data_IF_325206975787
#
_entry.id   IF_325206975787
#
_cell.length_a   1.000
_cell.length_b   1.000
_cell.length_c   1.000
_cell.angle_alpha   90.00
_cell.angle_beta   90.00
_cell.angle_gamma   90.00
#
_symmetry.space_group_name_H-M   'P 1'
#
loop_
_entity.id
_entity.type
_entity.pdbx_description
1 polymer ?
#
# COMPACT_ATOMS: atom_id res chain seq x y z
N UNK A 1 -4.96 0.61 -2.83
CA UNK A 1 -4.98 -0.38 -3.99
C UNK A 1 -3.61 -1.25 -2.62
N UNK A 2 -4.31 -3.01 -2.65
CA UNK A 2 -4.40 -3.81 -1.97
C UNK A 2 -2.61 -4.29 -3.15
N UNK A 3 -1.67 -5.03 -2.17
CA UNK A 3 -0.56 -5.96 -2.74
C UNK A 3 -1.37 -6.94 -3.88
N UNK A 4 -2.44 -7.62 -3.96
CA UNK A 4 -3.28 -8.12 -4.81
C UNK A 4 -2.99 -7.19 -5.98
N UNK A 5 -3.36 -5.92 -5.94
CA UNK A 5 -3.06 -4.92 -7.29
C UNK A 5 -1.99 -5.01 -8.22
N UNK A 6 -0.75 -5.47 -7.53
CA UNK A 6 0.33 -5.41 -7.67
C UNK A 6 0.60 -7.31 -8.75
N UNK A 7 0.21 -7.82 -7.84
CA UNK A 7 0.26 -9.34 -8.75
C UNK A 7 -0.92 -9.66 -9.77
N UNK A 8 -2.10 -8.48 -9.59
CA UNK A 8 -3.31 -8.47 -10.97
C UNK A 8 -2.44 -8.34 -12.22
N UNK A 9 -1.70 -6.60 -11.91
CA UNK A 9 -0.83 -6.21 -12.31
C UNK A 9 0.22 -6.44 -13.65
N UNK A 10 1.20 -7.64 -12.61
CA UNK A 10 2.48 -8.44 -13.50
C UNK A 10 1.35 -9.13 -14.42
N UNK A 11 0.80 -10.38 -13.95
CA UNK A 11 0.04 -10.99 -14.39
C UNK A 11 -0.83 -10.37 -15.87
N UNK A 12 -1.11 -9.37 -16.14
CA UNK A 12 -2.04 -9.05 -17.25
C UNK A 12 -1.78 -8.11 -17.80
N UNK A 13 -0.42 -7.53 -17.40
CA UNK A 13 -0.07 -5.84 -18.11
C UNK A 13 1.59 -6.01 -18.28
N UNK A 14 2.23 -7.12 -17.49
CA UNK A 14 3.74 -7.37 -17.34
C UNK A 14 4.40 -6.67 -16.26
N UNK A 15 5.73 -6.05 -16.49
CA UNK A 15 6.64 -5.37 -15.88
C UNK A 15 7.49 -4.38 -16.31
N UNK A 16 7.79 -3.13 -16.40
CA UNK A 16 9.26 -2.74 -17.22
C UNK A 16 9.94 -2.20 -16.27
N UNK A 17 11.41 -2.23 -16.79
CA UNK A 17 12.42 -1.19 -15.33
C UNK A 17 12.05 0.05 -15.86
N UNK A 18 11.98 0.53 -14.43
CA UNK A 18 12.12 1.99 -14.27
C UNK A 18 12.54 3.50 -15.45
N UNK A 19 13.84 2.61 -15.91
CA UNK A 19 14.19 3.74 -16.97
C UNK A 19 13.18 3.46 -18.82
N UNK A 20 12.62 2.58 -18.64
CA UNK A 20 11.70 2.73 -20.05
C UNK A 20 10.15 3.53 -19.43
N UNK A 21 9.54 3.57 -18.22
CA UNK A 21 8.75 4.07 -17.60
C UNK A 21 9.18 5.10 -16.41
N UNK A 22 9.52 6.38 -16.02
CA UNK A 22 9.46 7.06 -15.26
C UNK A 22 8.69 7.43 -14.67
N UNK A 23 7.54 7.34 -15.29
CA UNK A 23 5.78 7.58 -14.81
C UNK A 23 6.03 9.31 -13.80
N UNK A 24 6.53 10.30 -14.35
CA UNK A 24 6.63 11.66 -14.14
C UNK A 24 6.76 11.96 -15.75
N UNK A 25 5.62 13.15 -16.40
CA UNK A 25 6.06 13.67 -17.15
C UNK A 25 6.05 15.37 -17.33
N UNK A 26 5.67 15.64 -16.00
CA UNK A 26 5.67 16.77 -15.59
C UNK A 26 7.11 17.74 -14.79
N UNK A 27 8.06 17.31 -14.92
CA UNK A 27 9.26 18.08 -14.94
C UNK A 27 10.12 18.13 -13.38
N UNK A 28 9.33 16.99 -12.84
CA UNK A 28 9.42 17.03 -11.21
C UNK A 28 10.38 16.05 -11.18
N UNK A 29 11.40 15.70 -10.11
CA UNK A 29 12.18 14.93 -9.47
C UNK A 29 11.31 14.01 -9.04
N UNK A 30 10.09 14.11 -8.10
CA UNK A 30 9.66 12.67 -7.75
C UNK A 30 7.76 13.07 -7.85
N UNK A 31 7.19 11.55 -7.81
CA UNK A 31 5.90 11.91 -8.22
C UNK A 31 5.16 13.08 -6.82
N UNK A 32 4.46 13.90 -8.02
CA UNK A 32 3.26 14.63 -7.34
C UNK A 32 1.70 14.77 -7.39
N UNK A 33 1.28 13.74 -7.62
CA UNK A 33 -0.05 13.34 -8.20
C UNK A 33 -1.51 13.84 -7.90
N UNK A 34 -1.27 14.88 -7.32
CA UNK A 34 -2.35 15.85 -6.82
C UNK A 34 -3.35 16.26 -7.84
N UNK A 35 -2.74 17.22 -9.03
CA UNK A 35 -3.36 17.92 -10.09
C UNK A 35 -3.63 16.46 -10.65
N UNK A 36 -2.90 15.48 -11.08
CA UNK A 36 -3.80 13.88 -11.87
C UNK A 36 -4.81 13.63 -11.13
N UNK A 37 -4.57 13.12 -9.75
CA UNK A 37 -5.88 13.02 -9.04
C UNK A 37 -7.17 13.73 -9.12
N UNK A 38 -6.66 15.18 -8.80
CA UNK A 38 -8.11 15.90 -9.02
C UNK A 38 -8.78 15.41 -10.72
N UNK A 39 -7.95 15.93 -11.25
CA UNK A 39 -8.67 16.06 -12.98
C UNK A 39 -9.09 14.30 -13.45
N UNK A 40 -8.19 13.09 -12.78
CA UNK A 40 -8.56 11.94 -12.94
C UNK A 40 -10.09 11.39 -12.30
N UNK A 41 -9.87 12.17 -11.02
CA UNK A 41 -10.87 11.40 -10.33
C UNK A 41 -12.34 12.69 -10.61
N UNK A 42 -12.00 14.03 -11.33
CA UNK A 42 -13.39 14.47 -11.69
C UNK A 42 -13.83 14.02 -12.94
N UNK A 43 -13.27 13.52 -13.84
CA UNK A 43 -13.53 12.79 -15.06
C UNK A 43 -14.21 11.60 -14.51
N UNK A 44 -13.71 10.23 -13.55
CA UNK A 44 -14.27 9.37 -13.70
C UNK A 44 -15.58 9.57 -12.65
N UNK A 45 -15.83 10.44 -11.76
CA UNK A 45 -17.17 10.36 -10.81
C UNK A 45 -18.41 11.55 -11.60
N UNK A 46 -17.82 11.76 -12.74
CA UNK A 46 -18.68 12.62 -13.68
C UNK A 46 -19.77 11.35 -14.26
N UNK A 47 -18.90 10.19 -14.82
CA UNK A 47 -19.19 9.65 -15.63
C UNK A 47 -20.06 8.46 -14.50
N UNK A 48 -19.31 7.96 -13.11
CA UNK A 48 -19.72 6.98 -12.55
C UNK A 48 -20.96 7.35 -11.99
N UNK A 49 -21.11 8.82 -11.15
CA UNK A 49 -22.05 9.16 -10.75
C UNK A 49 -23.45 10.01 -11.40
N UNK A 50 -23.06 10.21 -13.14
CA UNK A 50 -24.12 10.85 -13.55
C UNK A 50 -25.25 10.16 -13.98
N UNK A 51 -25.99 11.03 -14.39
CA UNK A 51 -27.57 10.22 -15.01
C UNK A 51 -27.32 9.10 -16.59
N UNK A 52 -26.34 9.15 -17.03
CA UNK A 52 -26.10 8.72 -18.01
C UNK A 52 -27.02 7.20 -18.13
N UNK A 53 -27.53 7.05 -18.85
CA UNK A 53 -27.91 5.47 -19.04
C UNK A 53 -27.55 4.60 -19.97
N UNK A 54 -26.25 4.96 -20.53
CA UNK A 54 -25.27 4.29 -21.43
C UNK A 54 -24.37 4.52 -21.12
N UNK A 55 -23.31 3.63 -21.20
CA UNK A 55 -21.44 4.83 -21.51
C UNK A 55 -21.65 3.75 -22.36
N UNK A 56 -20.60 4.91 -23.13
CA UNK A 56 -19.99 4.79 -24.63
C UNK A 56 -19.10 4.54 -24.66
N UNK A 57 -18.30 3.61 -25.57
CA UNK A 57 -16.81 2.96 -25.27
C UNK A 57 -15.43 3.66 -24.95
N UNK A 58 -15.91 4.70 -25.53
CA UNK A 58 -14.95 5.51 -25.57
C UNK A 58 -14.49 6.66 -24.15
N UNK A 59 -15.13 6.14 -23.07
CA UNK A 59 -14.40 7.32 -21.88
C UNK A 59 -13.22 6.31 -21.57
N UNK A 60 -13.26 5.26 -21.45
CA UNK A 60 -11.67 5.17 -20.79
C UNK A 60 -10.79 5.51 -21.57
N UNK A 61 -10.72 5.42 -22.73
CA UNK A 61 -9.78 6.17 -23.68
C UNK A 61 -9.37 7.39 -23.28
N UNK A 62 -10.65 8.23 -22.67
CA UNK A 62 -10.13 9.81 -22.51
C UNK A 62 -9.73 9.39 -20.97
N UNK A 63 -9.71 8.36 -20.25
CA UNK A 63 -9.44 8.59 -18.90
C UNK A 63 -8.24 7.89 -18.95
N UNK A 64 -7.65 6.76 -19.79
CA UNK A 64 -6.74 6.45 -20.39
C UNK A 64 -5.54 7.78 -21.02
N UNK A 65 -6.06 8.63 -21.89
CA UNK A 65 -5.32 9.77 -22.57
C UNK A 65 -4.45 10.40 -21.24
N UNK A 66 -5.75 10.42 -20.23
CA UNK A 66 -5.09 11.71 -18.53
C UNK A 66 -4.02 10.88 -18.14
N UNK A 67 -4.10 9.81 -17.67
CA UNK A 67 -2.81 8.80 -17.59
C UNK A 67 -1.48 8.67 -18.45
N UNK A 68 -1.73 8.96 -19.29
CA UNK A 68 -0.44 8.63 -20.55
C UNK A 68 -0.14 10.00 -20.77
N UNK A 69 -0.68 11.15 -20.29
CA UNK A 69 -0.08 12.67 -20.59
C UNK A 69 0.38 12.60 -19.12
N UNK A 70 0.51 12.59 -17.93
CA UNK A 70 0.72 12.57 -16.76
C UNK A 70 2.46 11.74 -16.04
N UNK A 71 1.68 10.21 -16.86
CA UNK A 71 2.58 9.39 -15.97
C UNK A 71 3.40 8.74 -17.18
N UNK A 72 3.38 9.33 -18.34
CA UNK A 72 3.73 8.36 -19.53
C UNK A 72 2.80 7.20 -20.63
N UNK A 73 3.20 7.00 -21.58
CA UNK A 73 2.30 6.02 -22.26
C UNK A 73 2.96 4.80 -21.95
N UNK A 74 2.32 3.68 -22.27
CA UNK A 74 2.47 2.38 -21.93
C UNK A 74 3.42 2.05 -22.80
N UNK A 75 4.33 1.69 -22.77
CA UNK A 75 5.44 0.68 -23.57
C UNK A 75 5.49 -0.40 -24.07
N UNK A 76 4.68 -0.64 -25.44
CA UNK A 76 4.53 -2.10 -25.87
C UNK A 76 5.72 -3.02 -26.14
N UNK A 77 6.94 -2.40 -26.46
CA UNK A 77 8.69 -2.77 -26.70
C UNK A 77 9.27 -2.17 -26.36
N UNK A 78 10.71 -2.56 -25.41
CA UNK A 78 11.49 -1.90 -25.50
C UNK A 78 12.98 -2.47 -25.29
N UNK A 79 13.85 -2.15 -25.49
CA UNK A 79 15.35 -2.23 -25.44
C UNK A 79 15.92 -2.59 -23.77
N UNK A 80 16.07 -3.39 -22.89
CA UNK A 80 16.93 -3.34 -21.96
C UNK A 80 18.08 -4.93 -22.04
N UNK A 81 19.19 -4.03 -21.89
CA UNK A 81 20.82 -4.69 -21.56
C UNK A 81 20.73 -5.63 -22.97
N UNK A 82 20.12 -4.60 -24.49
CA UNK A 82 20.79 -4.90 -25.46
C UNK A 82 20.00 -5.75 -26.37
N UNK A 83 18.81 -6.68 -25.62
CA UNK A 83 17.63 -7.20 -25.78
C UNK A 83 15.99 -6.32 -26.15
N UNK A 84 15.03 -6.76 -26.66
CA UNK A 84 14.14 -6.34 -27.17
C UNK A 84 12.86 -7.47 -26.33
N UNK A 85 12.05 -6.72 -25.74
CA UNK A 85 11.37 -7.10 -24.80
C UNK A 85 9.70 -6.43 -24.73
N UNK A 86 8.99 -6.89 -24.20
CA UNK A 86 7.63 -6.75 -23.92
C UNK A 86 7.19 -6.46 -23.04
N UNK A 87 6.29 -5.98 -22.58
CA UNK A 87 6.35 -5.81 -20.22
C UNK A 87 5.80 -7.33 -20.24
N UNK A 88 5.19 -8.33 -20.96
CA UNK A 88 4.58 -9.37 -20.37
C UNK A 88 6.34 -10.44 -20.81
N UNK A 89 7.10 -10.08 -21.62
CA UNK A 89 8.13 -11.23 -21.49
C UNK A 89 9.07 -10.77 -20.70
N UNK A 90 9.17 -9.27 -20.59
CA UNK A 90 10.10 -8.70 -19.51
C UNK A 90 9.76 -9.81 -17.94
N UNK A 91 8.17 -10.02 -16.94
CA UNK A 91 7.81 -10.50 -15.93
C UNK A 91 8.64 -11.67 -16.32
N UNK A 92 8.33 -12.18 -17.36
CA UNK A 92 8.47 -13.74 -17.31
C UNK A 92 10.48 -14.15 -17.55
N UNK A 93 10.95 -13.41 -17.85
CA UNK A 93 12.58 -13.32 -17.69
C UNK A 93 13.07 -12.98 -16.33
N UNK A 94 12.04 -12.44 -15.21
CA UNK A 94 12.25 -12.28 -14.14
C UNK A 94 12.36 -13.80 -13.43
N UNK A 95 11.88 -14.86 -14.22
CA UNK A 95 11.79 -16.20 -13.15
C UNK A 95 10.68 -16.14 -12.08
N UNK A 96 9.60 -15.34 -11.70
CA UNK A 96 8.97 -15.26 -10.71
C UNK A 96 7.41 -15.90 -11.10
N UNK A 97 7.06 -16.66 -10.05
CA UNK A 97 6.30 -17.19 -10.03
C UNK A 97 5.16 -16.91 -9.16
N UNK A 98 4.19 -16.73 -9.64
CA UNK A 98 3.28 -15.62 -8.80
C UNK A 98 2.03 -16.79 -8.49
N UNK A 99 2.29 -17.71 -7.99
CA UNK A 99 1.31 -18.76 -7.03
C UNK A 99 2.07 -18.91 -6.20
N UNK A 100 3.14 -18.78 -6.23
CA UNK A 100 4.36 -18.55 -4.59
C UNK A 100 4.09 -17.87 -3.77
N UNK A 101 2.97 -16.66 -3.86
CA UNK A 101 2.39 -15.34 -3.07
C UNK A 101 1.45 -15.94 -2.27
N UNK A 102 1.48 -15.69 -1.05
CA UNK A 102 0.08 -15.67 -0.43
C UNK A 102 -0.40 -14.61 0.34
N UNK A 103 -1.29 -14.36 0.41
CA UNK A 103 -1.86 -12.86 1.40
C UNK A 103 -2.66 -13.53 2.70
N UNK A 104 -1.92 -13.19 3.67
CA UNK A 104 -2.36 -13.49 5.26
C UNK A 104 -2.76 -12.07 6.03
N UNK A 105 -3.87 -12.21 7.00
CA UNK A 105 -4.46 -11.67 7.52
C UNK A 105 -4.83 -12.63 9.02
N UNK A 106 -4.91 -11.89 10.30
CA UNK A 106 -5.77 -12.38 11.32
C UNK A 106 -6.58 -10.98 11.91
N UNK A 107 -8.41 -11.44 12.20
CA UNK A 107 -9.38 -11.05 12.14
C UNK A 107 -10.15 -12.13 12.75
N UNK A 108 -11.24 -11.80 14.02
CA UNK A 108 -12.09 -12.48 14.66
C UNK A 108 -13.41 -12.55 14.15
N UNK A 109 -13.66 -11.53 13.13
CA UNK A 109 -15.11 -11.91 12.71
C UNK A 109 -15.68 -12.79 11.07
N UNK A 110 -14.44 -13.16 10.49
CA UNK A 110 -14.43 -14.58 9.95
C UNK A 110 -13.82 -15.68 10.50
N UNK A 111 -14.02 -17.06 10.52
CA UNK A 111 -13.08 -18.22 11.22
C UNK A 111 -11.88 -17.85 10.53
N UNK A 112 -11.18 -18.43 11.75
CA UNK A 112 -9.73 -18.61 10.91
C UNK A 112 -9.32 -19.99 10.19
N UNK A 113 -8.51 -20.24 9.34
CA UNK A 113 -8.47 -21.17 8.75
C UNK A 113 -9.00 -21.34 7.32
N UNK A 114 -9.76 -20.03 7.02
CA UNK A 114 -10.40 -19.65 5.65
C UNK A 114 -9.94 -18.51 5.05
N UNK A 115 -9.89 -18.47 3.84
CA UNK A 115 -10.10 -16.79 3.35
C UNK A 115 -11.38 -16.26 2.69
N UNK A 116 -10.58 -15.03 3.25
CA UNK A 116 -12.01 -13.74 2.67
C UNK A 116 -11.46 -12.51 2.71
N UNK A 117 -11.85 -11.36 1.66
CA UNK A 117 -11.35 -10.37 1.11
C UNK A 117 -11.86 -9.67 2.28
N UNK A 118 -10.40 -8.91 2.44
CA UNK A 118 -10.48 -7.66 3.68
C UNK A 118 -10.99 -6.88 3.10
N UNK A 119 -11.99 -6.28 4.14
CA UNK A 119 -13.21 -5.21 3.55
C UNK A 119 -12.96 -3.45 3.53
N UNK A 120 -11.89 -3.26 2.89
CA UNK A 120 -11.05 -2.04 3.39
C UNK A 120 -11.43 -1.44 1.22
N UNK A 121 -11.54 0.06 1.40
CA UNK A 121 -11.97 0.60 -0.03
C UNK A 121 -10.80 0.21 -0.94
N UNK A 122 -9.41 -0.01 -0.42
CA UNK A 122 -8.19 -0.29 -1.45
C UNK A 122 -8.61 -1.85 -1.63
N UNK A 123 -9.38 -2.67 -1.27
CA UNK A 123 -9.78 -4.08 -1.65
C UNK A 123 -10.74 -4.33 -2.91
N UNK A 124 -10.72 -2.80 -3.19
CA UNK A 124 -11.95 -3.34 -4.76
C UNK A 124 -11.76 -4.55 -5.49
N UNK A 125 -10.93 -5.05 -5.74
CA UNK A 125 -10.87 -6.20 -6.39
C UNK A 125 -11.27 -7.37 -5.71
N UNK A 126 -11.55 -7.58 -4.63
CA UNK A 126 -11.79 -8.18 -4.01
C UNK A 126 -10.90 -9.44 -3.54
N UNK A 127 -9.69 -9.01 -3.68
CA UNK A 127 -8.43 -10.37 -3.71
C UNK A 127 -8.69 -10.96 -1.98
N UNK A 128 -8.79 -12.25 -2.00
CA UNK A 128 -8.42 -13.12 -0.50
C UNK A 128 -7.65 -12.91 -0.07
N UNK A 129 -7.51 -13.08 1.46
CA UNK A 129 -6.17 -13.53 2.25
C UNK A 129 -7.10 -14.50 3.34
N UNK A 130 -5.84 -14.96 3.52
CA UNK A 130 -6.18 -16.42 4.39
C UNK A 130 -6.11 -16.11 6.02
N UNK A 131 -6.78 -16.64 6.57
CA UNK A 131 -7.28 -16.03 7.97
C UNK A 131 -6.19 -16.66 9.24
N UNK A 132 -5.69 -16.52 10.05
CA UNK A 132 -5.02 -17.16 10.51
C UNK A 132 -4.80 -16.76 12.08
N UNK A 133 -4.97 -17.13 13.40
CA UNK A 133 -4.60 -16.57 14.74
C UNK A 133 -3.35 -15.68 14.88
N UNK A 134 -3.24 -15.09 15.68
CA UNK A 134 -2.20 -13.61 15.74
C UNK A 134 -0.82 -14.31 15.80
N UNK A 135 -0.66 -15.34 17.20
CA UNK A 135 0.49 -15.99 17.45
C UNK A 135 1.05 -16.99 16.07
N UNK A 136 0.47 -17.21 15.18
CA UNK A 136 0.45 -18.40 14.02
C UNK A 136 1.19 -17.63 13.14
N UNK A 137 0.13 -16.28 12.57
CA UNK A 137 0.73 -15.18 11.70
C UNK A 137 2.41 -14.56 11.81
N UNK A 138 2.42 -13.96 12.90
CA UNK A 138 3.67 -13.91 13.71
C UNK A 138 4.91 -14.73 13.45
N UNK A 139 4.53 -16.09 14.06
CA UNK A 139 5.53 -16.99 14.12
C UNK A 139 6.03 -17.37 12.45
N UNK A 140 4.77 -16.91 11.69
CA UNK A 140 5.58 -17.63 10.13
C UNK A 140 5.94 -15.81 9.71
N UNK A 141 5.76 -15.25 9.99
CA UNK A 141 6.29 -14.03 9.30
C UNK A 141 8.43 -14.05 10.00
N UNK A 142 8.07 -14.53 11.29
CA UNK A 142 9.67 -14.82 11.98
C UNK A 142 10.38 -15.95 11.30
N UNK A 143 9.78 -17.05 10.63
CA UNK A 143 10.28 -18.55 10.07
C UNK A 143 10.36 -17.68 8.79
N UNK A 144 9.35 -17.10 7.81
CA UNK A 144 10.22 -16.43 6.84
C UNK A 144 11.22 -15.18 6.50
N UNK A 145 11.54 -14.64 7.40
CA UNK A 145 12.96 -13.57 7.57
C UNK A 145 14.20 -14.63 8.22
N UNK A 146 13.77 -15.55 8.99
CA UNK A 146 14.92 -16.78 9.33
C UNK A 146 15.34 -17.54 8.37
N UNK A 147 14.44 -18.05 7.39
CA UNK A 147 15.10 -18.50 5.93
C UNK A 147 15.13 -17.78 5.11
N UNK A 148 15.42 -16.18 5.03
CA UNK A 148 15.79 -15.36 4.42
C UNK A 148 14.93 -14.70 3.42
N UNK A 149 13.66 -14.83 3.21
CA UNK A 149 12.35 -14.34 2.60
C UNK A 149 12.09 -13.08 2.91
N UNK A 150 11.61 -12.14 2.69
CA UNK A 150 11.02 -10.96 3.07
C UNK A 150 9.27 -11.02 2.67
N UNK A 151 8.68 -9.68 3.85
CA UNK A 151 7.52 -9.98 4.30
C UNK A 151 6.86 -8.50 3.81
N UNK A 152 5.82 -8.62 2.18
CA UNK A 152 5.18 -7.30 2.09
C UNK A 152 3.66 -6.85 3.35
N UNK A 153 4.09 -6.18 4.06
CA UNK A 153 3.86 -5.60 5.33
C UNK A 153 2.84 -4.14 4.84
N UNK A 154 1.60 -4.50 5.49
CA UNK A 154 0.55 -3.46 5.26
C UNK A 154 -0.30 -3.25 6.82
N UNK A 155 0.25 -1.80 7.43
CA UNK A 155 -0.53 -1.73 9.16
C UNK A 155 -1.00 -0.64 8.55
N UNK A 156 -2.03 -0.01 10.23
CA UNK A 156 -2.40 1.39 10.62
C UNK A 156 -0.91 1.95 10.79
N UNK A 157 -0.40 3.08 10.95
CA UNK A 157 0.78 3.81 10.79
C UNK A 157 0.41 5.46 11.20
N UNK A 158 -1.15 5.89 11.50
CA UNK A 158 -1.53 6.54 12.46
C UNK A 158 -1.57 7.00 13.82
N UNK A 159 -0.73 5.77 14.19
CA UNK A 159 -0.89 5.66 15.63
C UNK A 159 0.26 6.66 16.32
N UNK A 160 -0.02 7.07 17.12
CA UNK A 160 0.94 8.14 17.97
C UNK A 160 2.61 7.39 18.76
N UNK A 161 2.42 5.99 18.07
CA UNK A 161 3.60 4.93 18.38
C UNK A 161 4.56 5.27 16.86
N UNK A 162 3.95 5.28 15.99
CA UNK A 162 4.27 5.05 14.86
C UNK A 162 5.16 6.89 14.55
N UNK A 163 6.50 6.80 14.56
CA UNK A 163 7.16 8.64 14.90
C UNK A 163 7.55 9.01 13.55
N UNK A 164 7.92 9.89 12.73
CA UNK A 164 8.68 10.11 12.40
C UNK A 164 10.75 10.31 12.47
N UNK A 165 10.79 9.28 13.72
CA UNK A 165 12.29 8.82 14.02
C UNK A 165 12.60 7.33 13.72
N UNK A 166 11.36 7.32 12.80
CA UNK A 166 11.29 5.69 12.18
C UNK A 166 11.61 4.39 13.45
N UNK A 167 10.91 4.60 14.48
CA UNK A 167 10.32 3.83 15.58
C UNK A 167 8.82 3.64 15.35
N UNK A 168 8.52 1.98 15.21
CA UNK A 168 6.79 1.41 15.50
C UNK A 168 6.75 1.11 16.99
N UNK A 169 5.88 1.50 18.39
CA UNK A 169 5.85 1.05 19.06
C UNK A 169 4.37 1.28 19.85
N UNK A 170 4.05 -0.22 20.61
CA UNK A 170 2.98 0.41 21.43
C UNK A 170 2.87 1.31 22.65
N UNK A 171 2.41 2.48 22.55
CA UNK A 171 2.95 3.40 23.80
C UNK A 171 1.85 2.89 24.96
N UNK A 172 2.60 2.59 26.08
CA UNK A 172 2.23 2.93 27.19
C UNK A 172 0.82 3.72 27.53
N UNK A 173 -0.16 3.80 27.44
CA UNK A 173 -0.79 4.75 27.47
C UNK A 173 -1.72 5.29 28.64
N UNK A 174 -1.11 4.05 29.79
CA UNK A 174 -1.80 4.04 31.23
C UNK A 174 -0.83 4.69 31.78
N UNK A 175 -0.39 5.56 31.91
CA UNK A 175 1.20 6.36 32.32
C UNK A 175 -0.32 7.71 33.17
N UNK A 176 -0.03 7.54 34.55
CA UNK A 176 -1.01 8.28 35.28
C UNK A 176 -0.14 9.33 35.74
N UNK A 177 1.26 8.93 35.92
CA UNK A 177 2.29 10.37 36.11
C UNK A 177 2.10 11.81 35.34
N UNK A 178 1.63 11.21 33.76
CA UNK A 178 1.31 12.43 33.10
C UNK A 178 -0.36 12.98 32.45
N UNK A 179 -1.16 11.73 32.46
CA UNK A 179 -2.73 12.36 32.76
C UNK A 179 -2.96 13.04 34.35
N UNK A 180 -2.77 14.68 34.01
CA UNK A 180 -3.14 15.13 34.81
C UNK A 180 -2.76 15.57 36.39
N UNK A 181 -1.52 15.23 36.53
CA UNK A 181 -0.61 15.45 37.79
C UNK A 181 -0.37 17.18 37.17
N UNK A 182 -0.07 17.91 38.67
CA UNK A 182 0.40 19.16 38.12
C UNK A 182 1.87 19.53 37.67
N UNK A 183 2.69 18.27 37.26
CA UNK A 183 3.62 18.96 36.63
C UNK A 183 2.96 19.24 35.12
N UNK A 184 2.30 18.09 34.60
CA UNK A 184 1.45 18.46 33.05
C UNK A 184 0.58 19.89 32.45
N UNK A 185 0.16 20.58 34.01
CA UNK A 185 -0.37 21.96 34.18
C UNK A 185 1.13 22.69 34.69
N UNK A 186 2.16 22.70 35.24
CA UNK A 186 3.20 23.58 35.04
C UNK A 186 4.13 23.66 33.83
N UNK A 187 4.79 22.64 33.39
CA UNK A 187 6.35 22.00 32.56
C UNK A 187 5.66 22.98 31.01
N UNK A 188 4.95 23.07 30.90
CA UNK A 188 4.08 23.84 29.32
C UNK A 188 4.59 22.74 28.47
N UNK A 189 4.69 21.59 28.60
CA UNK A 189 5.17 20.56 27.31
C UNK A 189 4.19 20.50 26.36
N UNK A 190 5.30 20.40 24.66
CA UNK A 190 4.17 20.73 23.79
C UNK A 190 3.69 19.05 23.32
N UNK A 191 2.70 19.02 22.40
CA UNK A 191 2.30 17.93 22.14
C UNK A 191 3.32 16.90 21.62
N UNK A 192 4.50 17.54 20.83
CA UNK A 192 5.64 16.75 20.75
C UNK A 192 6.58 15.94 21.93
N UNK A 193 6.33 16.62 22.72
CA UNK A 193 7.11 16.85 24.17
C UNK A 193 6.48 15.04 24.83
N UNK A 194 5.12 14.96 24.45
CA UNK A 194 4.32 14.31 25.55
C UNK A 194 4.65 13.21 24.69
N UNK A 195 4.33 12.80 22.98
CA UNK A 195 4.50 11.61 22.36
C UNK A 195 5.88 11.32 22.45
N UNK A 196 6.56 12.14 22.55
CA UNK A 196 8.31 11.40 22.62
C UNK A 196 8.31 10.35 24.31
N UNK A 197 7.75 11.02 24.92
CA UNK A 197 7.66 10.99 26.36
C UNK A 197 6.76 9.24 26.41
N UNK A 198 5.97 9.22 25.93
CA UNK A 198 4.95 8.09 25.54
C UNK A 198 5.90 6.92 24.60
N UNK A 199 6.38 7.13 23.72
CA UNK A 199 7.11 6.28 22.99
C UNK A 199 8.02 5.57 23.67
N UNK A 200 8.85 5.98 24.69
CA UNK A 200 10.28 6.18 25.35
C UNK A 200 10.28 5.18 26.54
N UNK A 201 9.17 4.45 26.85
CA UNK A 201 8.85 2.99 27.16
C UNK A 201 7.67 2.12 26.91
N UNK A 202 7.78 1.56 25.95
CA UNK A 202 6.26 1.06 24.84
C UNK A 202 6.07 -0.18 25.93
N UNK A 203 4.76 -0.57 26.03
CA UNK A 203 3.98 -1.54 26.96
C UNK A 203 4.90 -2.73 26.40
N UNK A 204 4.98 -3.81 27.56
CA UNK A 204 5.69 -5.44 27.60
C UNK A 204 4.37 -5.74 26.10
N UNK A 205 5.66 -6.46 25.73
CA UNK A 205 4.46 -7.48 24.53
C UNK A 205 3.87 -8.44 25.30
N UNK A 206 2.43 -8.39 24.91
CA UNK A 206 1.61 -9.35 25.02
C UNK A 206 1.32 -10.55 25.12
#
# INVERSE_FOLDING_TARGET
GVFYDVIYCLKHYGIVPQEVMQGIKYGESLPVHTELDAVAKAYANTIAKGSLKKLTPVWKQGLSAIYDTYLGKYPEKFIYQGKEYTPASFAHSLGLNLDNYVSLTSFTHHPFYNEFAIEIPDNWRNGNSWNLPIDELISLIDNAIAKGFTVAWASDVSEQGFTRNGIAVVPDIDRPDLTGSDMARWTGMTPDDKRKELTLKPSPEQ
#
